data_IF_422208442239
#
_entry.id   IF_422208442239
#
_cell.length_a   1.000
_cell.length_b   1.000
_cell.length_c   1.000
_cell.angle_alpha   90.00
_cell.angle_beta   90.00
_cell.angle_gamma   90.00
#
_symmetry.space_group_name_H-M   'P 1'
#
loop_
_entity.id
_entity.type
_entity.pdbx_description
1 polymer ?
#
# COMPACT_ATOMS: atom_id res chain seq x y z
N UNK A 1 -34.95 -5.03 2.44
CA UNK A 1 -33.66 -4.52 2.57
C UNK A 1 -33.13 -3.74 1.93
N UNK A 2 -33.86 -2.76 0.87
CA UNK A 2 -33.68 -1.36 0.27
C UNK A 2 -34.13 -0.34 1.00
N UNK A 3 -34.99 -0.62 2.03
CA UNK A 3 -35.61 0.83 2.90
C UNK A 3 -34.42 1.57 3.89
N UNK A 4 -33.31 0.60 4.21
CA UNK A 4 -32.40 0.56 4.89
C UNK A 4 -31.01 1.75 4.96
N UNK A 5 -30.71 1.45 3.70
CA UNK A 5 -29.75 2.11 2.12
C UNK A 5 -29.70 3.45 2.30
N UNK A 6 -31.46 4.13 1.84
CA UNK A 6 -31.71 5.18 2.11
C UNK A 6 -31.86 6.03 2.81
N UNK A 7 -32.26 6.13 3.89
CA UNK A 7 -31.90 6.71 5.24
C UNK A 7 -30.95 6.85 5.66
N UNK A 8 -29.75 6.07 6.05
CA UNK A 8 -28.24 6.52 5.82
C UNK A 8 -27.58 6.97 5.16
N UNK A 9 -27.94 7.09 3.61
CA UNK A 9 -27.23 8.50 2.89
C UNK A 9 -28.12 9.90 2.84
N UNK A 10 -29.50 9.69 3.26
CA UNK A 10 -30.06 11.36 3.78
C UNK A 10 -29.15 11.73 5.10
N UNK A 11 -28.75 10.99 6.09
CA UNK A 11 -28.41 11.68 7.28
C UNK A 11 -26.70 12.08 7.05
N UNK A 12 -26.05 11.15 6.16
CA UNK A 12 -25.24 11.95 5.62
C UNK A 12 -25.13 13.49 5.00
N UNK A 13 -25.71 13.68 4.49
CA UNK A 13 -26.00 14.69 3.48
C UNK A 13 -26.09 16.40 4.55
N UNK A 14 -26.88 15.72 5.57
CA UNK A 14 -27.43 16.59 6.55
C UNK A 14 -26.38 17.34 7.59
N UNK A 15 -25.62 16.30 7.48
CA UNK A 15 -24.52 16.55 9.02
C UNK A 15 -22.90 16.98 7.76
N UNK A 16 -23.24 17.25 6.41
CA UNK A 16 -22.39 17.88 5.97
C UNK A 16 -22.58 19.20 5.64
N UNK A 17 -23.75 19.82 5.54
CA UNK A 17 -24.32 20.75 5.55
C UNK A 17 -24.48 21.98 6.62
N UNK A 18 -24.76 21.26 8.05
CA UNK A 18 -24.48 21.52 9.23
C UNK A 18 -22.94 22.18 9.75
N UNK A 19 -22.53 21.44 8.45
CA UNK A 19 -20.45 21.41 9.29
C UNK A 19 -19.76 22.36 8.25
N UNK A 20 -20.86 22.97 7.09
CA UNK A 20 -20.61 24.28 6.39
C UNK A 20 -20.87 25.35 6.80
N UNK A 21 -22.16 25.42 7.86
CA UNK A 21 -22.85 26.87 8.29
C UNK A 21 -22.09 26.93 9.39
N UNK A 22 -21.38 25.64 9.88
CA UNK A 22 -20.62 26.24 11.19
C UNK A 22 -19.18 26.74 10.65
N UNK A 23 -18.69 26.83 9.49
CA UNK A 23 -17.50 27.15 9.36
C UNK A 23 -17.44 28.66 8.48
N UNK A 24 -18.81 29.18 8.38
CA UNK A 24 -19.09 30.41 7.59
C UNK A 24 -18.91 31.23 8.87
N UNK A 25 -19.27 31.13 9.92
CA UNK A 25 -19.71 31.88 10.91
C UNK A 25 -19.03 32.33 11.65
N UNK A 26 -17.53 31.81 11.71
CA UNK A 26 -16.21 31.70 12.12
C UNK A 26 -15.17 32.83 11.65
N UNK A 27 -15.29 33.46 10.73
CA UNK A 27 -14.62 34.05 9.94
C UNK A 27 -14.46 35.48 10.02
N UNK A 28 -15.61 35.90 10.65
CA UNK A 28 -15.97 37.34 10.99
C UNK A 28 -15.73 38.01 12.52
N UNK A 29 -14.79 37.89 13.03
CA UNK A 29 -14.49 38.57 14.19
C UNK A 29 -12.61 39.58 14.28
N UNK A 30 -12.73 40.38 13.35
CA UNK A 30 -11.63 41.18 12.93
C UNK A 30 -11.76 42.06 14.00
N UNK A 31 -10.53 42.17 15.50
CA UNK A 31 -9.99 43.55 16.08
C UNK A 31 -9.62 44.37 14.65
N UNK A 32 -10.11 45.10 14.34
CA UNK A 32 -9.78 46.57 13.83
C UNK A 32 -8.91 47.06 15.48
N UNK A 33 -7.66 47.30 15.47
CA UNK A 33 -7.10 48.15 15.83
C UNK A 33 -5.78 48.62 15.21
N UNK A 34 -5.88 49.72 14.38
CA UNK A 34 -4.55 50.77 14.03
C UNK A 34 -3.66 50.12 12.79
N UNK A 35 -4.01 50.97 11.88
CA UNK A 35 -2.90 51.48 10.73
C UNK A 35 -2.22 52.32 11.34
N UNK A 36 -0.94 51.40 11.41
CA UNK A 36 0.42 52.29 10.78
C UNK A 36 1.27 51.74 10.17
N UNK A 37 1.72 52.83 9.31
CA UNK A 37 2.51 52.27 8.16
C UNK A 37 3.88 51.32 8.59
N UNK A 38 3.52 49.71 8.33
CA UNK A 38 4.56 49.29 8.91
C UNK A 38 5.23 48.07 7.62
N UNK A 39 6.39 48.22 7.31
CA UNK A 39 7.34 47.41 6.33
C UNK A 39 6.76 46.17 6.45
N UNK A 40 6.30 45.25 5.72
CA UNK A 40 6.30 43.81 6.01
C UNK A 40 7.45 43.15 6.59
N UNK A 41 6.93 43.15 7.66
CA UNK A 41 7.40 42.20 8.95
C UNK A 41 7.63 41.08 8.46
N UNK A 42 8.98 39.98 8.86
CA UNK A 42 9.23 38.81 8.28
C UNK A 42 9.10 38.30 10.03
N UNK A 43 8.33 37.22 9.91
CA UNK A 43 8.32 36.19 11.17
C UNK A 43 9.43 35.95 11.25
N UNK A 44 9.79 35.60 13.05
CA UNK A 44 10.93 34.53 13.41
C UNK A 44 11.01 33.47 13.90
N UNK A 45 11.36 32.48 14.14
CA UNK A 45 11.37 31.25 14.75
C UNK A 45 12.38 31.22 16.07
N UNK A 46 11.74 30.84 17.32
CA UNK A 46 13.50 30.38 18.03
C UNK A 46 12.83 29.26 18.55
N UNK A 47 13.54 27.93 18.46
CA UNK A 47 13.44 26.66 18.67
C UNK A 47 14.13 26.86 20.68
N UNK A 48 13.41 25.99 21.24
CA UNK A 48 13.68 25.68 22.47
C UNK A 48 14.02 24.34 22.71
N UNK A 49 15.17 24.07 23.18
CA UNK A 49 15.97 22.68 23.33
C UNK A 49 15.51 22.22 24.59
N UNK A 50 15.04 22.85 25.75
CA UNK A 50 14.79 22.30 26.81
C UNK A 50 13.27 22.89 27.37
N UNK A 51 12.34 21.87 28.16
CA UNK A 51 10.83 22.23 28.10
C UNK A 51 11.12 21.72 30.00
N UNK A 52 10.92 22.89 30.80
CA UNK A 52 10.67 21.97 32.18
C UNK A 52 9.34 21.00 32.51
N UNK A 53 9.30 20.01 33.17
CA UNK A 53 8.41 19.81 33.61
C UNK A 53 7.08 20.41 33.80
N UNK A 54 5.89 20.29 33.60
CA UNK A 54 4.48 20.80 33.66
C UNK A 54 4.75 22.53 32.52
N UNK A 55 5.18 22.15 32.54
CA UNK A 55 5.62 23.61 31.16
C UNK A 55 4.67 23.28 30.05
N UNK A 56 3.68 24.57 30.20
CA UNK A 56 2.59 24.65 28.83
C UNK A 56 2.80 25.63 27.60
N UNK A 57 2.49 25.78 26.56
CA UNK A 57 2.86 26.75 25.33
C UNK A 57 2.01 28.04 26.19
N UNK A 58 0.96 28.04 27.09
CA UNK A 58 0.36 29.68 27.24
C UNK A 58 1.26 30.15 28.60
N UNK A 59 2.20 29.37 28.82
CA UNK A 59 3.35 29.83 29.94
C UNK A 59 4.66 30.45 29.21
N UNK A 60 4.86 29.67 28.04
CA UNK A 60 5.82 30.34 27.51
C UNK A 60 6.14 31.55 26.40
N UNK A 61 4.14 31.73 26.02
CA UNK A 61 3.39 32.57 26.07
C UNK A 61 3.55 34.06 26.52
N UNK A 62 2.87 33.89 28.05
CA UNK A 62 2.85 34.98 28.54
C UNK A 62 4.44 35.23 29.02
N UNK A 63 5.33 34.18 29.52
CA UNK A 63 6.62 34.68 29.87
C UNK A 63 7.35 35.59 28.55
N UNK A 64 7.68 35.50 27.08
CA UNK A 64 8.34 36.23 25.83
C UNK A 64 7.19 37.17 25.78
N UNK A 65 6.47 37.01 25.73
CA UNK A 65 5.16 38.46 25.72
C UNK A 65 5.66 39.72 26.22
N UNK A 66 6.41 39.73 27.41
CA UNK A 66 7.02 40.67 27.93
C UNK A 66 8.41 41.48 26.84
N UNK A 67 8.63 40.79 26.01
CA UNK A 67 9.54 40.81 24.96
C UNK A 67 9.30 41.03 23.24
N UNK A 68 8.07 41.16 23.13
CA UNK A 68 7.27 41.64 21.74
C UNK A 68 6.42 40.05 21.54
N UNK A 69 5.40 40.16 20.41
CA UNK A 69 4.16 39.62 20.30
C UNK A 69 4.78 38.49 19.84
N UNK A 70 4.33 37.18 20.60
CA UNK A 70 4.42 36.02 20.03
C UNK A 70 2.93 35.76 19.60
N UNK A 71 3.16 34.73 18.38
CA UNK A 71 2.26 34.29 17.25
C UNK A 71 2.27 32.52 18.00
N UNK A 72 2.62 31.49 16.89
CA UNK A 72 1.98 30.63 17.15
C UNK A 72 3.81 30.04 18.03
N UNK A 73 2.53 29.11 18.74
CA UNK A 73 3.81 27.72 20.07
C UNK A 73 3.54 26.91 19.50
N UNK A 74 4.37 25.88 19.27
CA UNK A 74 4.05 24.08 19.18
C UNK A 74 5.27 23.90 20.34
N UNK A 75 4.95 22.68 20.54
CA UNK A 75 5.60 21.70 21.86
C UNK A 75 5.45 20.25 21.10
N UNK A 76 6.80 20.10 20.83
CA UNK A 76 6.50 18.51 20.72
C UNK A 76 6.71 17.62 22.13
N UNK A 77 5.53 16.70 22.12
CA UNK A 77 5.34 16.28 23.37
C UNK A 77 6.64 14.78 23.14
N UNK A 78 7.01 14.08 24.16
CA UNK A 78 7.31 13.21 24.59
C UNK A 78 6.73 11.89 23.81
N UNK A 79 7.94 10.57 23.08
CA UNK A 79 7.26 9.70 22.42
C UNK A 79 6.35 8.97 23.25
N UNK A 80 5.43 8.27 22.38
CA UNK A 80 4.45 7.65 23.29
C UNK A 80 4.86 6.49 23.82
N UNK A 81 6.14 6.04 23.43
CA UNK A 81 7.06 4.66 24.53
C UNK A 81 7.52 5.37 25.20
N UNK A 82 8.20 5.98 25.59
CA UNK A 82 8.93 6.54 27.06
C UNK A 82 7.26 7.30 27.70
N UNK A 83 6.83 7.90 27.19
CA UNK A 83 5.17 8.44 28.17
C UNK A 83 4.96 6.98 28.88
N UNK A 84 4.30 5.65 27.96
CA UNK A 84 3.96 4.74 28.28
C UNK A 84 4.55 3.72 29.82
N UNK A 85 5.97 3.76 28.83
CA UNK A 85 6.98 3.27 30.09
C UNK A 85 7.07 3.91 31.56
N UNK A 86 7.14 5.41 31.43
CA UNK A 86 7.52 6.23 32.40
C UNK A 86 5.95 5.93 33.47
N UNK A 87 4.42 5.29 32.51
CA UNK A 87 3.60 5.69 33.29
C UNK A 87 3.16 4.15 33.83
N UNK A 88 3.75 3.01 33.10
CA UNK A 88 3.56 1.57 33.27
C UNK A 88 4.46 1.34 35.30
N UNK A 89 5.83 2.27 35.09
CA UNK A 89 7.08 2.47 35.99
C UNK A 89 5.90 3.07 37.50
N UNK A 90 5.15 4.34 37.06
CA UNK A 90 4.72 5.02 38.21
C UNK A 90 3.12 4.39 38.42
N UNK A 91 2.65 3.24 37.95
CA UNK A 91 1.55 2.41 38.58
C UNK A 91 1.70 1.34 39.66
N UNK A 92 2.81 1.57 40.15
CA UNK A 92 3.58 0.04 41.25
C UNK A 92 3.17 1.02 42.86
N UNK A 93 2.92 1.80 42.95
CA UNK A 93 2.24 2.72 43.91
C UNK A 93 2.57 4.05 44.18
N UNK A 94 1.38 4.51 45.02
CA UNK A 94 1.54 6.56 45.25
C UNK A 94 1.40 6.92 44.57
N UNK A 95 -0.08 7.60 44.41
CA UNK A 95 -0.45 8.44 43.51
C UNK A 95 -0.23 8.96 42.56
N UNK A 96 -1.44 8.41 41.05
CA UNK A 96 -1.24 8.92 39.85
C UNK A 96 -0.39 10.39 39.58
N UNK A 97 0.41 10.30 39.04
CA UNK A 97 1.32 11.32 38.91
C UNK A 97 0.66 12.17 37.88
N UNK A 98 -0.16 13.02 38.29
CA UNK A 98 -0.96 14.26 37.17
C UNK A 98 0.40 14.49 36.41
N UNK A 99 0.77 13.84 35.48
CA UNK A 99 2.01 13.78 34.40
C UNK A 99 1.38 15.00 33.33
N UNK A 100 1.27 16.24 33.39
CA UNK A 100 1.41 16.96 32.44
C UNK A 100 1.88 16.24 31.28
N UNK A 101 1.50 15.89 29.90
CA UNK A 101 2.21 15.81 28.75
C UNK A 101 3.88 16.91 29.36
N UNK A 102 4.80 16.31 29.46
CA UNK A 102 5.53 16.42 29.19
C UNK A 102 6.37 16.73 27.83
N UNK A 103 7.22 17.43 27.77
CA UNK A 103 7.09 18.05 26.30
C UNK A 103 8.95 18.39 26.41
N UNK A 104 9.72 17.61 24.91
CA UNK A 104 11.04 17.70 24.89
C UNK A 104 11.64 18.73 24.51
N UNK A 105 11.00 19.07 23.01
CA UNK A 105 11.43 20.32 22.70
C UNK A 105 9.85 21.46 22.04
N UNK A 106 10.66 22.89 21.79
CA UNK A 106 9.62 23.59 21.03
C UNK A 106 9.80 24.70 20.36
N UNK A 107 9.02 25.44 19.33
CA UNK A 107 9.01 25.92 18.88
C UNK A 107 8.50 27.55 18.81
N UNK A 108 8.73 28.58 18.85
CA UNK A 108 7.99 29.74 19.30
C UNK A 108 8.29 31.01 17.86
N UNK A 109 6.89 31.26 17.32
CA UNK A 109 6.88 32.05 16.64
C UNK A 109 6.93 33.78 17.02
N UNK A 110 7.80 34.42 16.81
CA UNK A 110 7.75 35.80 16.97
C UNK A 110 7.47 36.49 15.72
N UNK A 111 6.45 37.70 15.75
CA UNK A 111 6.11 38.49 14.55
C UNK A 111 7.05 38.87 13.72
N UNK A 112 7.89 39.32 14.95
CA UNK A 112 9.50 40.34 14.02
C UNK A 112 10.23 39.61 14.62
N UNK A 113 11.35 38.95 13.09
CA UNK A 113 12.73 38.38 13.64
C UNK A 113 13.65 39.36 14.28
N UNK A 114 13.61 40.37 14.22
CA UNK A 114 14.68 41.32 15.05
C UNK A 114 14.41 40.84 17.12
N UNK A 115 12.94 40.88 17.08
CA UNK A 115 12.97 40.68 17.98
C UNK A 115 13.32 39.16 19.00
N UNK A 116 13.07 38.49 17.98
CA UNK A 116 13.70 36.57 18.02
C UNK A 116 15.08 36.77 18.21
N UNK A 117 15.53 37.01 17.21
CA UNK A 117 17.29 37.28 17.25
C UNK A 117 17.75 37.87 18.76
N UNK A 118 17.15 39.44 19.48
CA UNK A 118 17.48 39.97 20.21
C UNK A 118 17.21 38.62 21.63
N UNK A 119 15.61 38.22 21.92
CA UNK A 119 15.37 36.95 22.70
C UNK A 119 16.08 35.84 22.58
N UNK A 120 16.32 35.49 21.59
CA UNK A 120 17.18 34.54 21.59
C UNK A 120 18.83 35.00 22.13
N UNK A 121 19.50 36.15 22.23
CA UNK A 121 20.80 36.67 22.35
C UNK A 121 20.85 36.45 23.91
N UNK A 122 20.00 37.38 24.01
CA UNK A 122 19.46 37.77 25.92
C UNK A 122 19.12 36.82 26.83
N UNK A 123 17.81 36.01 25.97
CA UNK A 123 17.51 35.19 27.09
C UNK A 123 18.02 33.39 27.36
N UNK A 124 19.12 33.31 26.17
CA UNK A 124 19.89 31.89 26.27
C UNK A 124 20.78 31.94 27.52
N UNK A 125 20.63 30.75 28.34
CA UNK A 125 21.21 30.20 29.54
C UNK A 125 20.66 31.54 31.00
N UNK A 126 19.44 32.10 30.52
CA UNK A 126 19.13 32.46 31.49
C UNK A 126 17.88 32.18 32.67
N UNK A 127 18.03 31.89 33.77
CA UNK A 127 17.01 31.65 34.90
C UNK A 127 15.23 31.71 34.26
N UNK A 128 14.29 30.92 33.70
CA UNK A 128 12.96 31.36 33.65
C UNK A 128 12.48 31.45 34.55
N UNK A 129 12.91 31.79 35.93
CA UNK A 129 11.89 32.72 36.80
C UNK A 129 12.68 33.45 37.87
N UNK A 130 12.15 34.55 38.01
CA UNK A 130 12.88 35.51 38.85
C UNK A 130 12.18 35.37 40.24
N UNK A 131 11.03 34.68 39.97
CA UNK A 131 10.31 34.18 41.40
C UNK A 131 10.71 33.47 42.49
N UNK A 132 10.34 33.25 43.41
CA UNK A 132 11.03 32.49 44.61
C UNK A 132 9.77 31.70 44.45
N UNK A 133 8.60 31.66 44.42
CA UNK A 133 7.51 30.27 44.38
C UNK A 133 7.41 30.26 42.85
N UNK A 134 8.20 30.10 42.08
CA UNK A 134 7.97 29.73 40.50
C UNK A 134 8.35 28.37 40.34
N UNK A 135 7.38 27.59 39.67
CA UNK A 135 8.08 26.07 39.57
C UNK A 135 9.22 26.08 38.88
N UNK A 136 9.58 26.82 37.88
CA UNK A 136 10.74 26.96 36.62
C UNK A 136 11.66 27.93 37.47
N UNK A 137 11.89 28.30 38.46
CA UNK A 137 13.12 28.86 39.37
C UNK A 137 14.48 28.16 38.65
N UNK A 138 14.62 27.31 38.73
CA UNK A 138 15.80 26.31 38.76
C UNK A 138 16.44 25.75 36.97
N UNK A 139 15.30 26.03 36.43
CA UNK A 139 15.43 25.49 35.28
C UNK A 139 16.29 26.98 33.78
N UNK A 140 17.15 26.69 32.92
CA UNK A 140 17.34 27.64 32.54
C UNK A 140 16.91 27.40 30.97
N UNK A 141 17.01 29.11 30.43
CA UNK A 141 16.24 29.06 29.27
C UNK A 141 17.26 28.60 27.68
N UNK A 142 16.64 27.52 27.26
CA UNK A 142 17.71 26.89 25.96
C UNK A 142 17.30 27.47 24.96
N UNK A 143 17.32 28.30 24.57
CA UNK A 143 16.96 29.30 23.15
C UNK A 143 17.82 29.47 22.01
N UNK A 144 17.28 28.98 20.56
CA UNK A 144 18.20 29.64 19.37
C UNK A 144 17.07 30.22 18.72
N UNK A 145 17.86 30.96 18.13
CA UNK A 145 17.20 31.77 16.79
C UNK A 145 18.11 30.55 15.41
N UNK A 146 16.75 30.24 14.58
CA UNK A 146 16.65 29.55 13.59
C UNK A 146 16.44 30.84 11.81
N UNK A 147 17.80 30.94 11.48
CA UNK A 147 17.55 31.54 10.40
C UNK A 147 17.10 31.05 9.32
N UNK A 148 16.28 31.64 8.24
CA UNK A 148 15.26 31.64 7.19
C UNK A 148 14.58 30.17 7.48
N UNK A 149 14.11 30.30 8.85
CA UNK A 149 13.00 29.11 9.04
C UNK A 149 11.90 29.71 9.28
N UNK A 150 10.60 29.20 8.42
CA UNK A 150 9.59 29.79 9.10
C UNK A 150 8.75 28.54 9.20
N UNK A 151 7.21 29.10 9.95
CA UNK A 151 6.55 28.07 9.88
C UNK A 151 6.11 26.94 9.24
N UNK A 152 6.08 27.26 8.41
CA UNK A 152 5.38 26.09 6.96
C UNK A 152 6.15 25.33 6.57
N UNK A 153 7.74 25.51 6.68
CA UNK A 153 8.94 24.12 6.83
C UNK A 153 8.73 23.49 8.20
N UNK A 154 8.27 24.30 9.13
CA UNK A 154 8.02 23.13 10.58
C UNK A 154 6.80 22.21 10.60
N UNK A 155 5.70 22.85 10.20
CA UNK A 155 4.79 22.31 9.76
C UNK A 155 4.72 20.75 8.81
N UNK A 156 5.63 21.56 7.81
CA UNK A 156 5.95 20.34 6.60
C UNK A 156 6.62 19.50 7.07
N UNK A 157 7.51 19.68 7.58
CA UNK A 157 8.40 18.52 8.23
C UNK A 157 8.01 17.65 9.00
N UNK A 158 7.07 18.06 10.25
CA UNK A 158 6.50 17.63 10.97
C UNK A 158 5.21 16.63 10.20
N UNK A 159 4.50 17.05 9.06
CA UNK A 159 3.41 16.11 8.18
C UNK A 159 4.11 15.16 7.69
N UNK A 160 5.55 15.39 6.91
CA UNK A 160 6.03 14.15 6.37
C UNK A 160 6.21 13.56 7.64
N UNK A 161 7.07 13.63 8.61
CA UNK A 161 7.13 12.30 9.21
C UNK A 161 6.33 11.71 9.90
N UNK A 162 5.09 12.12 10.09
CA UNK A 162 4.09 10.98 9.88
C UNK A 162 3.41 10.92 9.49
N UNK A 163 3.46 11.80 8.08
CA UNK A 163 3.18 10.20 6.47
C UNK A 163 4.02 8.99 6.44
N UNK A 164 5.22 9.15 6.67
CA UNK A 164 6.65 8.09 6.86
C UNK A 164 6.35 7.56 8.01
N UNK A 165 5.85 7.34 8.96
CA UNK A 165 5.64 6.97 10.41
C UNK A 165 4.48 5.83 9.81
N UNK A 166 3.62 6.83 8.95
CA UNK A 166 1.60 6.14 9.30
C UNK A 166 2.25 5.03 7.89
N UNK A 167 2.83 5.27 6.99
CA UNK A 167 2.69 4.65 5.58
C UNK A 167 3.59 3.59 5.80
N UNK A 168 4.97 3.32 6.41
CA UNK A 168 5.75 2.30 7.42
C UNK A 168 5.11 1.34 8.29
N UNK A 169 4.11 1.88 9.23
CA UNK A 169 3.00 1.14 10.02
C UNK A 169 2.18 0.25 9.14
N UNK A 170 1.11 1.02 8.23
CA UNK A 170 0.58 0.79 7.52
C UNK A 170 0.86 -0.81 6.15
N UNK A 171 2.34 -0.84 5.96
CA UNK A 171 3.25 -1.82 5.23
C UNK A 171 3.55 -2.88 6.37
N UNK A 172 3.86 -3.08 7.41
CA UNK A 172 4.27 -3.70 8.28
C UNK A 172 2.80 -4.31 9.20
N UNK A 173 1.66 -3.13 8.96
CA UNK A 173 0.35 -4.45 9.44
C UNK A 173 -0.06 -4.98 7.86
N UNK A 174 -0.11 -4.48 6.35
CA UNK A 174 -0.24 -5.04 5.39
C UNK A 174 0.38 -6.33 5.41
N UNK A 175 1.43 -6.78 5.67
CA UNK A 175 2.47 -7.90 5.82
C UNK A 175 2.08 -8.68 6.44
N UNK A 176 1.65 -8.58 7.84
CA UNK A 176 1.28 -9.08 8.72
C UNK A 176 -0.34 -10.09 8.35
N UNK A 177 -1.20 -9.01 8.06
CA UNK A 177 -2.11 -9.19 7.08
C UNK A 177 -2.00 -10.14 6.23
N UNK A 178 -1.15 -10.40 5.19
CA UNK A 178 -1.17 -11.10 4.09
C UNK A 178 -0.60 -12.83 4.63
N UNK A 179 0.54 -12.59 6.04
CA UNK A 179 0.82 -13.84 6.21
C UNK A 179 -0.32 -14.53 6.93
N UNK A 180 -1.17 -13.83 8.15
CA UNK A 180 -2.25 -14.12 8.68
C UNK A 180 -3.27 -14.91 7.67
N UNK A 181 -3.49 -13.95 6.70
CA UNK A 181 -4.32 -14.53 5.73
C UNK A 181 -4.03 -15.75 4.55
N UNK A 182 -2.82 -15.98 4.14
CA UNK A 182 -2.23 -17.10 4.02
C UNK A 182 -1.82 -18.27 4.77
N UNK A 183 -1.79 -18.03 6.07
CA UNK A 183 -2.06 -19.42 6.84
C UNK A 183 -3.08 -19.66 7.24
N UNK A 184 -4.45 -18.80 7.08
CA UNK A 184 -6.17 -19.21 7.33
C UNK A 184 -6.53 -19.71 6.00
N UNK A 185 -6.05 -19.28 5.15
CA UNK A 185 -6.24 -20.17 3.43
C UNK A 185 -5.56 -21.62 3.13
N UNK A 186 -4.70 -21.79 4.29
CA UNK A 186 -3.41 -22.74 3.83
C UNK A 186 -4.30 -23.83 4.80
N UNK A 187 -4.67 -23.61 5.98
CA UNK A 187 -5.79 -24.41 6.97
C UNK A 187 -7.25 -24.70 6.53
N UNK A 188 -7.57 -23.99 5.99
CA UNK A 188 -8.97 -24.23 5.57
C UNK A 188 -8.75 -25.39 4.35
N UNK A 189 -7.53 -24.84 3.40
CA UNK A 189 -7.11 -25.77 2.12
C UNK A 189 -7.23 -27.13 3.10
N UNK A 190 -6.33 -27.63 3.80
CA UNK A 190 -5.99 -28.23 4.95
C UNK A 190 -7.55 -29.18 5.07
N UNK A 191 -7.96 -28.39 5.56
CA UNK A 191 -9.54 -29.21 6.37
C UNK A 191 -10.44 -29.80 5.37
N UNK A 192 -10.38 -28.70 4.44
CA UNK A 192 -10.64 -29.25 3.17
C UNK A 192 -10.46 -30.34 2.29
N UNK A 193 -8.78 -30.84 2.44
CA UNK A 193 -8.33 -31.91 1.75
C UNK A 193 -8.89 -33.18 2.57
N UNK A 194 -8.62 -33.13 4.17
CA UNK A 194 -8.90 -34.06 5.01
C UNK A 194 -10.62 -34.18 4.56
N UNK A 195 -11.50 -33.71 4.72
CA UNK A 195 -12.78 -33.54 4.72
C UNK A 195 -12.96 -34.78 3.19
N UNK A 196 -12.29 -33.94 2.29
CA UNK A 196 -12.96 -34.91 1.03
C UNK A 196 -11.83 -36.10 1.29
N UNK A 197 -11.03 -36.16 1.74
CA UNK A 197 -10.13 -37.65 2.02
C UNK A 197 -10.91 -38.74 2.63
N UNK A 198 -12.38 -38.03 3.54
CA UNK A 198 -13.02 -39.18 4.38
C UNK A 198 -14.10 -39.44 3.64
N UNK A 199 -14.83 -38.79 2.27
CA UNK A 199 -16.06 -38.91 1.26
C UNK A 199 -15.52 -40.36 0.90
N UNK A 200 -16.94 -41.34 1.00
CA UNK A 200 -16.20 -42.72 0.27
C UNK A 200 -17.33 -42.55 -0.92
N UNK A 201 -17.85 -41.34 -1.46
CA UNK A 201 -18.81 -41.57 -2.37
C UNK A 201 -17.43 -40.84 -3.98
N UNK A 202 -16.00 -40.54 -3.29
CA UNK A 202 -14.99 -40.07 -4.19
C UNK A 202 -14.36 -40.83 -5.11
N UNK A 203 -14.72 -41.30 -6.49
CA UNK A 203 -13.82 -42.18 -7.39
C UNK A 203 -12.31 -42.40 -6.51
N UNK A 204 -11.90 -43.18 -6.93
CA UNK A 204 -10.37 -43.69 -6.54
C UNK A 204 -9.50 -43.04 -7.75
N UNK A 205 -9.07 -41.27 -7.56
CA UNK A 205 -8.30 -41.34 -9.33
C UNK A 205 -6.82 -41.49 -8.47
N UNK A 206 -6.60 -42.83 -8.45
CA UNK A 206 -4.94 -43.42 -8.90
C UNK A 206 -4.58 -42.24 -9.79
N UNK A 207 -3.53 -41.33 -9.47
CA UNK A 207 -3.20 -40.27 -10.63
C UNK A 207 -2.20 -41.48 -11.44
N UNK A 208 -3.14 -41.81 -12.43
CA UNK A 208 -2.49 -42.26 -13.76
C UNK A 208 -1.68 -41.68 -14.46
N UNK A 209 0.14 -41.26 -14.21
CA UNK A 209 0.97 -40.88 -14.67
C UNK A 209 0.84 -41.11 -16.35
N UNK A 210 0.31 -40.92 -16.97
CA UNK A 210 0.69 -41.19 -18.30
C UNK A 210 2.22 -40.50 -18.86
N UNK A 211 3.00 -41.63 -18.86
CA UNK A 211 4.10 -41.92 -19.27
C UNK A 211 4.30 -41.39 -20.39
N UNK A 212 5.09 -40.29 -21.34
CA UNK A 212 4.96 -39.71 -22.74
C UNK A 212 5.22 -41.23 -23.28
N UNK A 213 4.77 -41.64 -24.19
CA UNK A 213 5.50 -42.36 -25.28
C UNK A 213 6.98 -42.22 -25.62
N UNK A 214 7.83 -43.25 -25.56
CA UNK A 214 9.14 -42.68 -25.55
C UNK A 214 9.73 -42.73 -27.78
N UNK A 215 10.33 -41.72 -27.61
CA UNK A 215 10.48 -41.34 -28.84
C UNK A 215 10.98 -43.09 -30.11
N UNK A 216 11.50 -44.00 -29.48
CA UNK A 216 11.36 -45.12 -30.23
C UNK A 216 9.59 -45.91 -29.90
N UNK A 217 8.74 -45.53 -29.82
CA UNK A 217 7.57 -46.04 -29.71
C UNK A 217 7.13 -45.10 -30.16
N UNK A 218 7.18 -43.77 -30.67
CA UNK A 218 6.63 -42.94 -31.27
C UNK A 218 7.43 -43.36 -33.14
N UNK A 219 8.43 -43.64 -33.10
CA UNK A 219 9.38 -44.24 -34.71
C UNK A 219 8.42 -45.29 -34.88
N UNK A 220 8.46 -46.47 -33.94
CA UNK A 220 7.73 -47.72 -34.43
C UNK A 220 6.40 -47.78 -35.12
N UNK A 221 5.53 -46.43 -34.09
CA UNK A 221 4.15 -46.40 -34.78
C UNK A 221 4.15 -45.70 -35.51
N UNK A 222 5.24 -45.30 -35.93
CA UNK A 222 5.12 -44.26 -37.33
C UNK A 222 5.61 -44.89 -38.35
N UNK A 223 6.82 -45.95 -37.74
CA UNK A 223 6.69 -47.40 -38.77
C UNK A 223 5.50 -47.97 -39.29
N UNK A 224 4.89 -48.46 -38.42
CA UNK A 224 3.68 -49.17 -38.21
C UNK A 224 2.50 -48.78 -39.00
N UNK A 225 2.81 -47.65 -39.14
CA UNK A 225 1.62 -46.59 -40.36
C UNK A 225 2.47 -46.08 -41.37
N UNK A 226 2.69 -47.22 -42.68
CA UNK A 226 3.65 -46.90 -43.75
C UNK A 226 2.66 -45.88 -44.51
N UNK A 227 2.22 -44.88 -44.76
CA UNK A 227 1.88 -44.07 -45.82
C UNK A 227 0.45 -43.86 -46.14
N UNK A 228 -0.39 -44.19 -44.90
CA UNK A 228 -1.81 -44.73 -45.63
C UNK A 228 -2.03 -43.14 -46.44
N UNK A 229 -1.50 -42.37 -46.36
CA UNK A 229 -2.32 -41.01 -47.17
C UNK A 229 -2.26 -41.28 -48.95
N UNK A 230 -0.39 -41.63 -48.93
CA UNK A 230 -0.60 -41.54 -50.20
C UNK A 230 -1.09 -42.98 -50.63
N UNK A 231 -1.05 -43.95 -50.22
CA UNK A 231 -1.71 -45.00 -50.63
C UNK A 231 -3.34 -44.80 -51.02
N UNK A 232 -3.85 -43.88 -50.45
CA UNK A 232 -5.63 -42.93 -50.49
C UNK A 232 -5.06 -42.52 -51.81
N UNK A 233 -4.18 -41.40 -51.92
CA UNK A 233 -3.95 -40.26 -52.72
C UNK A 233 -3.73 -41.32 -54.31
N UNK A 234 -3.56 -42.73 -54.49
CA UNK A 234 -3.10 -43.83 -55.14
C UNK A 234 -4.18 -43.97 -56.11
N UNK A 235 -5.00 -44.68 -54.94
CA UNK A 235 -6.15 -45.50 -55.54
C UNK A 235 -7.38 -44.26 -55.52
N UNK A 236 -7.34 -43.34 -55.19
CA UNK A 236 -7.93 -42.38 -56.03
C UNK A 236 -7.16 -42.20 -57.22
N UNK A 237 -6.80 -41.97 -57.65
CA UNK A 237 -6.48 -41.10 -58.59
C UNK A 237 -6.18 -42.68 -59.63
N UNK A 238 -6.22 -43.73 -59.58
CA UNK A 238 -6.36 -45.21 -60.14
C UNK A 238 -8.40 -45.01 -60.40
N UNK A 239 -8.90 -45.03 -59.26
CA UNK A 239 -10.33 -44.60 -60.05
C UNK A 239 -11.05 -43.58 -60.80
N UNK A 240 -9.72 -42.31 -60.83
CA UNK A 240 -10.42 -41.17 -61.80
C UNK A 240 -9.48 -41.66 -62.86
N UNK A 241 -8.83 -42.67 -63.53
CA UNK A 241 -8.47 -42.96 -64.57
C UNK A 241 -9.25 -43.96 -65.16
N UNK A 242 -9.98 -44.80 -64.41
CA UNK A 242 -10.70 -45.96 -64.37
C UNK A 242 -11.96 -45.22 -65.16
N UNK A 243 -12.98 -43.71 -64.64
CA UNK A 243 -13.78 -42.88 -65.08
C UNK A 243 -13.73 -42.28 -66.44
N UNK A 244 -12.05 -42.33 -66.58
CA UNK A 244 -11.73 -41.81 -68.33
C UNK A 244 -12.02 -42.34 -69.36
N UNK A 245 -11.53 -44.02 -69.00
CA UNK A 245 -11.81 -44.91 -70.12
C UNK A 245 -12.00 -45.13 -70.79
N UNK A 246 -13.69 -44.56 -70.98
CA UNK A 246 -14.58 -44.50 -71.70
C UNK A 246 -14.85 -43.33 -72.82
N UNK A 247 -14.19 -42.49 -71.97
CA UNK A 247 -14.07 -40.88 -73.14
C UNK A 247 -13.25 -40.86 -73.38
N UNK A 248 -12.09 -41.77 -73.19
CA UNK A 248 -10.58 -41.53 -74.09
C UNK A 248 -10.60 -42.87 -75.11
N UNK A 249 -11.80 -43.82 -75.32
CA UNK A 249 -11.57 -44.95 -75.64
C UNK A 249 -13.07 -44.01 -76.97
N UNK A 250 -13.86 -42.95 -76.77
CA UNK A 250 -14.60 -42.46 -78.03
C UNK A 250 -13.65 -41.32 -78.80
N UNK A 251 -12.55 -40.53 -78.22
CA UNK A 251 -11.56 -39.50 -79.03
C UNK A 251 -10.42 -40.34 -79.60
N UNK A 252 -10.13 -41.53 -79.03
CA UNK A 252 -9.02 -41.97 -79.89
C UNK A 252 -9.19 -43.46 -80.43
N UNK A 253 -10.35 -44.12 -80.34
CA UNK A 253 -10.63 -45.35 -81.05
C UNK A 253 -10.31 -46.11 -79.79
N UNK A 254 -11.24 -47.36 -80.09
CA UNK A 254 -11.20 -48.77 -79.28
C UNK A 254 -9.66 -49.31 -80.00
N UNK A 255 -8.82 -50.24 -78.93
CA UNK A 255 -7.78 -50.91 -79.65
C UNK A 255 -8.80 -51.96 -79.82
N UNK A 256 -8.04 -53.05 -80.90
CA UNK A 256 -8.82 -54.04 -81.73
C UNK A 256 -8.47 -55.57 -80.47
N UNK A 257 -9.06 -56.55 -80.02
CA UNK A 257 -9.10 -57.02 -79.30
C UNK A 257 -8.25 -58.39 -79.81
N UNK A 258 -7.09 -58.49 -79.16
CA UNK A 258 -5.70 -59.91 -79.17
C UNK A 258 -6.33 -60.93 -78.97
N UNK A 259 -6.28 -61.92 -79.82
CA UNK A 259 -6.93 -63.37 -79.54
C UNK A 259 -6.11 -64.16 -78.47
N UNK A 260 -6.53 -64.77 -78.12
CA UNK A 260 -6.02 -66.00 -76.70
C UNK A 260 -5.02 -66.60 -77.19
N UNK A 261 -4.20 -67.16 -76.28
CA UNK A 261 -3.02 -68.17 -76.72
C UNK A 261 -2.73 -68.69 -74.90
N UNK A 262 -2.84 -69.77 -74.82
CA UNK A 262 -3.19 -70.58 -73.65
C UNK A 262 -2.00 -70.83 -72.76
N UNK A 263 -2.53 -71.03 -71.80
CA UNK A 263 -0.93 -71.50 -70.55
C UNK A 263 -1.03 -72.99 -71.00
N UNK A 264 0.25 -73.53 -71.00
CA UNK A 264 0.60 -74.88 -70.96
C UNK A 264 1.20 -75.23 -69.61
N UNK A 265 0.28 -76.05 -68.47
CA UNK A 265 0.44 -76.65 -67.56
C UNK A 265 1.60 -78.22 -67.55
N UNK A 266 2.95 -78.07 -66.94
CA UNK A 266 3.05 -79.02 -66.39
C UNK A 266 4.46 -80.33 -66.55
N UNK A 267 5.59 -79.96 -65.73
CA UNK A 267 6.09 -81.21 -65.23
C UNK A 267 7.39 -81.05 -63.96
N UNK A 268 7.41 -81.34 -63.03
CA UNK A 268 7.90 -82.35 -62.79
C UNK A 268 9.29 -83.08 -63.06
N UNK A 269 10.33 -83.14 -62.67
CA UNK A 269 10.76 -84.02 -61.23
C UNK A 269 12.26 -83.93 -60.75
N UNK A 270 12.29 -84.17 -59.16
CA UNK A 270 13.62 -83.88 -58.87
C UNK A 270 14.61 -83.21 -58.20
#
# INVERSE_FOLDING_TARGET
>A
MEAEETEATAERGQLEELNQTTEAEKEQEEPEETACSKKRVVPGIVYLGHVPPRFRPLHVRNLLSAYGEVGRVFFQAEDRFVRRKKKAAASGGKKRPKYSKDYTEGWVEFRDKRVAKRVAASLHNTPMGARRRSPFRYDLWNLKYLHRFTWSHLSEHLAFERQVRRQRLRAEVAQAKRETDFYLRSVERGQRFLAADGDPTRPDRSWAFAQRPTEQELRARKAARPGGRERARLAAAQDQARSNRGLLARIFGAPPPSGSTEEPSLARDV
#
